data_IF_452667064575
#
_entry.id   IF_452667064575
#
_cell.length_a   1.000
_cell.length_b   1.000
_cell.length_c   1.000
_cell.angle_alpha   90.00
_cell.angle_beta   90.00
_cell.angle_gamma   90.00
#
_symmetry.space_group_name_H-M   'P 1'
#
loop_
_entity.id
_entity.type
_entity.pdbx_description
1 polymer ?
#
# COMPACT_ATOMS: atom_id res chain seq x y z
N UNK A 1 -8.70 22.54 11.78
CA UNK A 1 -10.03 21.41 11.99
C UNK A 1 -8.89 20.47 12.21
N UNK A 2 -9.40 19.77 13.67
CA UNK A 2 -9.00 18.70 14.27
C UNK A 2 -9.23 17.81 13.37
N UNK A 3 -7.69 17.05 13.39
CA UNK A 3 -7.95 15.42 12.52
C UNK A 3 -8.57 14.45 13.30
N UNK A 4 -9.67 14.07 12.41
CA UNK A 4 -10.45 12.96 12.98
C UNK A 4 -10.15 11.32 13.20
N UNK A 5 -9.67 11.55 14.50
CA UNK A 5 -9.16 9.67 14.37
C UNK A 5 -10.16 8.74 14.03
N UNK A 6 -9.41 8.35 13.29
CA UNK A 6 -9.74 6.78 12.56
C UNK A 6 -10.36 5.85 13.52
N UNK A 7 -9.73 5.26 14.97
CA UNK A 7 -9.97 4.75 15.60
C UNK A 7 -11.71 5.02 15.90
N UNK A 8 -12.17 6.64 16.09
CA UNK A 8 -13.26 6.68 16.60
C UNK A 8 -14.25 6.73 15.63
N UNK A 9 -14.10 5.90 13.80
CA UNK A 9 -14.83 6.13 12.74
C UNK A 9 -15.13 4.61 12.19
N UNK A 10 -16.58 4.27 12.41
CA UNK A 10 -17.11 3.45 11.43
C UNK A 10 -16.16 2.95 10.19
N UNK A 11 -16.40 1.39 9.85
CA UNK A 11 -15.08 1.06 8.62
C UNK A 11 -15.81 2.06 7.75
N UNK A 12 -16.84 2.03 6.97
CA UNK A 12 -17.25 2.49 5.87
C UNK A 12 -16.81 4.06 5.53
N UNK A 13 -17.13 4.61 7.07
CA UNK A 13 -16.72 6.18 7.31
C UNK A 13 -15.02 6.41 7.23
N UNK A 14 -14.29 5.28 7.59
CA UNK A 14 -12.79 5.63 7.71
C UNK A 14 -12.08 5.38 6.16
N UNK A 15 -12.94 4.43 5.18
CA UNK A 15 -12.73 4.55 3.93
C UNK A 15 -13.00 5.36 2.92
N UNK A 16 -13.94 6.04 3.42
CA UNK A 16 -14.86 7.35 2.71
C UNK A 16 -13.53 8.42 2.97
N UNK A 17 -13.36 8.73 4.10
CA UNK A 17 -12.38 9.60 4.42
C UNK A 17 -11.37 9.88 3.79
N UNK A 18 -10.37 8.45 3.96
CA UNK A 18 -9.62 8.53 4.24
C UNK A 18 -8.96 7.74 2.32
N UNK A 19 -9.40 6.99 2.20
CA UNK A 19 -9.32 5.80 0.94
C UNK A 19 -10.05 6.16 0.00
N UNK A 20 -10.16 7.22 -0.48
CA UNK A 20 -11.05 7.81 -1.46
C UNK A 20 -11.04 6.97 -3.20
N UNK A 21 -10.05 6.43 -3.47
CA UNK A 21 -10.05 5.73 -4.62
C UNK A 21 -10.38 4.05 -4.28
N UNK A 22 -10.09 3.75 -3.04
CA UNK A 22 -10.40 2.01 -2.53
C UNK A 22 -12.23 2.83 -2.50
N UNK A 23 -12.57 3.63 -1.53
CA UNK A 23 -14.16 3.57 -1.54
C UNK A 23 -14.80 3.66 -2.92
N UNK A 24 -14.01 4.44 -3.78
CA UNK A 24 -14.74 4.06 -5.52
C UNK A 24 -14.80 2.55 -5.56
N UNK A 25 -13.87 1.43 -5.50
CA UNK A 25 -13.83 0.09 -6.24
C UNK A 25 -14.76 0.02 -5.09
N UNK A 26 -15.15 -0.33 -3.74
CA UNK A 26 -15.81 -1.18 -2.79
C UNK A 26 -17.14 -1.28 -3.42
N UNK A 27 -17.95 0.07 -4.06
CA UNK A 27 -18.98 -0.06 -4.72
C UNK A 27 -19.28 -1.11 -5.39
N UNK A 28 -18.15 -1.94 -6.25
CA UNK A 28 -18.47 -3.10 -6.79
C UNK A 28 -18.20 -3.76 -6.24
N UNK A 29 -17.99 -4.44 -5.32
CA UNK A 29 -17.75 -5.60 -4.28
C UNK A 29 -18.93 -5.97 -3.69
N UNK A 30 -20.02 -5.73 -3.65
CA UNK A 30 -21.50 -5.59 -2.86
C UNK A 30 -21.35 -5.40 -1.47
N UNK A 31 -22.27 -6.12 -0.95
CA UNK A 31 -22.99 -5.43 0.17
C UNK A 31 -21.63 -5.96 1.41
N UNK A 32 -21.61 -7.23 1.55
CA UNK A 32 -20.70 -7.69 2.80
C UNK A 32 -19.05 -8.03 2.10
N UNK A 33 -18.67 -7.82 0.75
CA UNK A 33 -17.40 -8.08 0.52
C UNK A 33 -16.94 -6.59 0.93
N UNK A 34 -17.89 -5.46 0.38
CA UNK A 34 -17.44 -3.90 0.74
C UNK A 34 -17.36 -3.86 2.33
N UNK A 35 -18.19 -4.14 2.81
CA UNK A 35 -18.06 -4.28 4.60
C UNK A 35 -16.89 -4.73 4.85
N UNK A 36 -16.46 -5.67 4.87
CA UNK A 36 -15.33 -6.29 5.41
C UNK A 36 -13.85 -6.48 4.55
N UNK A 37 -13.81 -5.98 3.36
CA UNK A 37 -13.21 -4.58 2.85
C UNK A 37 -12.73 -3.37 3.35
N UNK A 38 -13.87 -2.54 4.25
CA UNK A 38 -14.03 -1.46 4.55
C UNK A 38 -13.35 -1.41 6.57
N UNK A 39 -13.39 -2.78 6.82
CA UNK A 39 -13.24 -3.37 7.96
C UNK A 39 -11.50 -3.63 8.29
N UNK A 40 -10.87 -4.46 7.27
CA UNK A 40 -9.57 -4.26 6.88
C UNK A 40 -8.71 -3.26 6.85
N UNK A 41 -9.50 -2.45 6.12
CA UNK A 41 -9.26 -1.07 5.67
C UNK A 41 -8.71 -0.63 7.05
N UNK A 42 -10.16 -0.04 7.72
CA UNK A 42 -10.11 0.70 8.80
C UNK A 42 -8.52 0.04 9.63
N UNK A 43 -8.72 -1.25 10.11
CA UNK A 43 -7.92 -1.96 10.46
C UNK A 43 -6.38 -1.29 10.30
N UNK A 44 -5.77 -1.56 9.22
CA UNK A 44 -4.58 -1.11 9.13
C UNK A 44 -4.53 0.61 9.15
N UNK A 45 -5.17 1.35 8.88
CA UNK A 45 -5.78 2.68 8.73
C UNK A 45 -5.32 3.30 10.62
N UNK A 46 -5.33 2.84 11.49
CA UNK A 46 -5.31 2.56 12.76
C UNK A 46 -4.49 2.72 13.14
N UNK A 47 -3.74 1.13 12.22
CA UNK A 47 -2.17 1.15 12.91
C UNK A 47 -1.57 2.34 12.05
N UNK A 48 -1.31 2.10 11.11
CA UNK A 48 -0.59 3.50 10.53
C UNK A 48 -0.52 4.81 11.20
N UNK A 49 -2.13 5.30 12.08
CA UNK A 49 -2.54 6.18 12.48
C UNK A 49 -1.60 5.97 14.18
N UNK A 50 -1.32 4.62 14.47
CA UNK A 50 -1.06 4.49 15.95
C UNK A 50 0.96 4.72 15.39
N UNK A 51 1.13 4.39 14.45
CA UNK A 51 2.83 4.69 13.61
C UNK A 51 2.90 6.28 13.43
N UNK A 52 2.10 6.93 13.34
CA UNK A 52 2.40 8.55 13.20
C UNK A 52 2.29 9.16 14.18
N UNK A 53 1.99 8.60 15.22
CA UNK A 53 1.27 9.22 16.46
C UNK A 53 0.21 10.56 16.50
N UNK A 54 -0.67 10.37 15.67
CA UNK A 54 -1.99 10.37 15.34
C UNK A 54 -2.58 9.72 16.29
N UNK A 55 -2.72 8.98 16.96
CA UNK A 55 -3.51 8.44 17.97
C UNK A 55 -2.58 8.29 19.60
N UNK A 56 -3.12 9.10 20.99
CA UNK A 56 -2.51 9.11 21.59
C UNK A 56 -1.77 7.57 22.67
N UNK A 57 -0.35 7.85 22.37
CA UNK A 57 0.20 6.84 22.61
C UNK A 57 0.50 5.84 22.03
N UNK A 58 0.10 6.04 20.78
CA UNK A 58 -0.19 5.30 19.42
C UNK A 58 1.78 4.30 19.33
N UNK A 59 2.26 4.93 19.50
CA UNK A 59 3.78 3.85 19.16
C UNK A 59 4.17 3.17 19.91
N UNK A 60 3.82 3.34 21.11
CA UNK A 60 3.82 2.16 22.36
C UNK A 60 2.87 1.25 22.23
N UNK A 61 1.36 1.61 22.11
CA UNK A 61 0.42 0.79 21.87
C UNK A 61 0.56 0.06 20.81
N UNK A 62 1.40 0.33 19.61
CA UNK A 62 1.38 -0.68 18.72
C UNK A 62 2.65 -1.19 18.82
N UNK A 63 3.53 -1.10 19.06
CA UNK A 63 4.89 -1.85 20.14
C UNK A 63 4.10 -3.34 20.64
N UNK A 64 3.00 -2.90 21.40
CA UNK A 64 2.63 -3.55 22.53
C UNK A 64 1.80 -4.87 21.90
N UNK A 65 0.81 -4.10 20.87
CA UNK A 65 -0.19 -5.05 19.90
C UNK A 65 0.52 -6.20 19.50
N UNK A 66 2.03 -5.58 18.83
CA UNK A 66 2.83 -6.45 17.71
C UNK A 66 3.88 -7.43 18.95
N UNK A 67 4.16 -7.34 19.85
CA UNK A 67 4.64 -8.13 21.26
C UNK A 67 3.40 -9.14 21.69
N UNK A 68 2.81 -9.23 22.06
CA UNK A 68 1.15 -10.05 22.02
C UNK A 68 0.83 -10.72 21.06
N UNK A 69 1.24 -10.46 19.56
CA UNK A 69 0.91 -10.97 18.90
C UNK A 69 1.77 -12.07 18.33
N UNK A 70 3.06 -11.77 19.12
CA UNK A 70 4.18 -12.49 18.51
C UNK A 70 4.50 -13.36 20.05
N UNK A 71 4.22 -13.32 20.84
CA UNK A 71 4.22 -14.11 22.22
C UNK A 71 2.90 -14.72 22.73
N UNK A 72 1.92 -14.38 21.85
CA UNK A 72 0.56 -15.11 22.41
C UNK A 72 -0.13 -14.35 23.60
N UNK A 73 0.39 -13.55 23.83
CA UNK A 73 -0.38 -12.81 25.28
C UNK A 73 -1.37 -11.79 24.76
N UNK A 74 -2.14 -11.97 25.89
CA UNK A 74 -3.40 -10.82 26.04
C UNK A 74 -2.85 -9.44 25.69
N UNK A 75 -3.48 -8.23 25.16
CA UNK A 75 -2.48 -6.99 25.09
C UNK A 75 -3.31 -6.15 25.87
N UNK A 76 -5.13 -6.66 26.21
CA UNK A 76 -5.97 -5.34 26.56
C UNK A 76 -6.33 -4.50 25.50
N UNK A 77 -5.41 -4.00 24.20
CA UNK A 77 -5.88 -2.86 23.32
C UNK A 77 -7.40 -3.39 22.54
N UNK A 78 -7.91 -1.94 23.04
CA UNK A 78 -9.04 -2.14 22.82
C UNK A 78 -9.10 -2.25 20.78
N UNK A 79 -8.23 -1.71 20.15
CA UNK A 79 -8.13 -2.48 18.68
C UNK A 79 -8.35 -3.39 18.23
N UNK A 80 -7.57 -4.59 19.13
CA UNK A 80 -7.23 -5.88 19.06
C UNK A 80 -8.56 -6.59 19.47
N UNK A 81 -9.25 -5.88 20.66
CA UNK A 81 -10.46 -6.81 21.51
C UNK A 81 -11.73 -6.48 20.52
N UNK A 82 -11.67 -5.26 19.86
CA UNK A 82 -13.01 -4.71 18.73
C UNK A 82 -12.28 -6.06 17.31
N UNK A 83 -11.30 -5.79 16.65
CA UNK A 83 -10.77 -7.32 15.58
C UNK A 83 -10.42 -8.49 15.72
N UNK A 84 -10.81 -8.79 16.81
CA UNK A 84 -10.27 -10.42 17.50
C UNK A 84 -11.39 -11.27 16.73
N UNK A 85 -12.58 -10.85 16.19
CA UNK A 85 -13.55 -11.95 15.78
C UNK A 85 -13.39 -11.76 14.28
N UNK A 86 -13.19 -10.21 13.80
CA UNK A 86 -12.80 -10.14 12.66
C UNK A 86 -11.65 -10.97 11.95
N UNK A 87 -10.61 -10.75 12.57
CA UNK A 87 -9.31 -11.35 12.53
C UNK A 87 -9.27 -13.00 12.38
N UNK A 88 -10.05 -13.66 13.41
CA UNK A 88 -10.81 -15.22 13.66
C UNK A 88 -11.56 -15.34 12.70
N UNK A 89 -12.61 -14.98 12.03
CA UNK A 89 -13.42 -15.31 11.28
C UNK A 89 -12.69 -15.14 9.76
N UNK A 90 -11.82 -14.05 9.34
CA UNK A 90 -11.64 -13.92 7.80
C UNK A 90 -9.85 -14.83 8.04
N UNK A 91 -9.69 -15.27 9.02
CA UNK A 91 -8.31 -16.54 9.33
C UNK A 91 -7.12 -15.13 8.56
N UNK A 92 -6.66 -14.30 9.06
CA UNK A 92 -6.32 -13.09 8.89
C UNK A 92 -4.74 -13.88 9.72
N UNK A 93 -3.22 -13.93 8.88
CA UNK A 93 -2.88 -14.69 9.02
C UNK A 93 -1.67 -13.50 10.56
N UNK A 94 -1.20 -14.11 11.14
CA UNK A 94 -0.95 -13.54 12.48
C UNK A 94 0.69 -13.07 11.76
N UNK A 95 1.75 -13.98 10.90
CA UNK A 95 2.79 -13.28 10.95
C UNK A 95 2.43 -12.40 10.05
N UNK A 96 1.52 -12.29 9.29
CA UNK A 96 1.46 -11.09 8.19
C UNK A 96 0.96 -9.57 8.88
N UNK A 97 0.34 -9.33 9.80
CA UNK A 97 -0.08 -8.81 10.92
C UNK A 97 1.24 -8.18 11.48
N UNK A 98 2.12 -8.91 12.12
CA UNK A 98 3.53 -8.68 12.57
C UNK A 98 3.87 -7.95 11.75
N UNK A 99 4.46 -8.28 10.51
CA UNK A 99 5.16 -8.14 9.26
C UNK A 99 4.77 -6.68 8.94
N UNK A 100 3.48 -6.26 9.35
CA UNK A 100 2.85 -4.94 8.26
C UNK A 100 3.24 -4.03 9.61
N UNK A 101 2.81 -3.98 10.81
CA UNK A 101 3.48 -3.53 12.11
C UNK A 101 4.82 -3.31 12.46
N UNK A 102 5.76 -4.39 11.76
CA UNK A 102 7.12 -4.23 11.48
C UNK A 102 7.47 -2.91 10.70
N UNK A 103 6.73 -3.17 9.67
CA UNK A 103 6.60 -1.53 8.29
C UNK A 103 6.75 -0.70 9.10
N UNK A 104 5.55 -0.45 10.02
CA UNK A 104 4.86 0.82 10.88
C UNK A 104 5.88 1.13 11.66
N UNK A 105 6.27 0.46 12.39
CA UNK A 105 7.01 0.81 13.08
C UNK A 105 8.62 1.23 12.33
N UNK A 106 9.21 0.61 11.89
CA UNK A 106 10.62 1.24 10.84
C UNK A 106 10.09 2.86 10.27
N UNK A 107 8.85 3.32 10.58
CA UNK A 107 8.67 4.97 10.18
C UNK A 107 8.94 5.87 10.99
N UNK A 108 8.80 5.32 12.62
CA UNK A 108 9.10 5.98 13.81
C UNK A 108 10.38 6.79 14.24
N UNK A 109 11.59 5.91 13.18
CA UNK A 109 12.83 6.29 13.22
C UNK A 109 13.38 7.35 12.08
N UNK A 110 13.95 8.05 11.62
CA UNK A 110 14.92 8.78 10.65
C UNK A 110 14.78 7.64 9.11
N UNK A 111 14.00 7.58 8.27
CA UNK A 111 13.74 6.78 7.26
C UNK A 111 14.31 7.39 6.14
N UNK A 112 15.68 6.81 5.89
CA UNK A 112 16.30 6.54 5.15
C UNK A 112 16.97 5.44 4.05
N UNK A 113 16.25 5.43 3.04
CA UNK A 113 16.46 4.12 2.09
C UNK A 113 17.48 4.13 1.18
N UNK A 114 18.35 2.86 1.25
CA UNK A 114 19.69 3.31 0.86
C UNK A 114 19.70 2.36 -0.89
N UNK A 115 18.79 1.70 -1.21
CA UNK A 115 18.78 1.07 -2.00
C UNK A 115 17.31 0.05 -2.13
N UNK A 116 16.99 -0.61 -3.19
CA UNK A 116 15.93 -0.75 -4.16
C UNK A 116 15.82 -2.23 -3.13
N UNK A 117 16.71 -2.99 -2.58
CA UNK A 117 16.45 -3.72 -1.44
C UNK A 117 15.74 -3.41 -0.44
N UNK A 118 16.13 -2.27 0.05
CA UNK A 118 15.39 -1.42 1.22
C UNK A 118 13.56 -1.32 0.71
N UNK A 119 13.80 -0.44 -0.37
CA UNK A 119 12.70 -0.02 -0.74
C UNK A 119 11.65 -1.42 -0.64
N UNK A 120 11.82 -2.22 -1.83
CA UNK A 120 10.87 -3.35 -1.93
C UNK A 120 10.71 -4.04 -0.88
N UNK A 121 11.44 -4.18 0.23
CA UNK A 121 11.46 -4.69 1.68
C UNK A 121 10.44 -3.78 2.46
N UNK A 122 10.49 -2.38 2.62
CA UNK A 122 9.69 -1.79 3.31
C UNK A 122 7.79 -1.57 2.40
N UNK A 123 7.74 -1.76 1.10
CA UNK A 123 6.81 -1.33 0.43
C UNK A 123 6.04 -3.17 0.42
N UNK A 124 6.80 -3.94 0.29
CA UNK A 124 6.35 -5.58 1.21
C UNK A 124 5.42 -5.02 2.26
N UNK A 125 6.34 -4.64 3.31
CA UNK A 125 6.02 -4.75 5.11
C UNK A 125 4.49 -4.22 5.01
N UNK A 126 4.36 -2.27 4.45
CA UNK A 126 3.64 -2.25 4.61
C UNK A 126 2.23 -1.90 3.69
N UNK A 127 2.12 -2.74 2.33
CA UNK A 127 1.24 -2.88 1.64
C UNK A 127 1.51 -4.13 0.70
N UNK A 128 2.49 -4.84 0.52
CA UNK A 128 2.09 -6.15 -0.10
C UNK A 128 1.41 -7.15 0.96
N UNK A 129 1.74 -6.88 2.07
CA UNK A 129 1.09 -7.76 3.50
C UNK A 129 -0.38 -7.34 3.53
N UNK A 130 -0.87 -6.23 3.65
CA UNK A 130 -2.45 -5.91 2.56
C UNK A 130 -2.78 -6.46 1.39
N UNK A 131 -1.94 -6.83 0.73
CA UNK A 131 -2.54 -7.50 -0.36
C UNK A 131 -2.73 -9.06 0.08
N UNK A 132 -1.90 -9.80 1.08
CA UNK A 132 -2.43 -10.95 1.67
C UNK A 132 -3.23 -11.14 2.48
N UNK A 133 -3.12 -10.06 3.50
CA UNK A 133 -4.60 -10.08 4.18
C UNK A 133 -6.64 -9.49 3.22
N UNK A 134 -5.95 -8.95 2.25
CA UNK A 134 -7.18 -8.84 1.10
C UNK A 134 -7.55 -9.75 0.40
N UNK A 135 -6.81 -10.91 0.11
CA UNK A 135 -6.96 -12.24 -0.37
C UNK A 135 -8.04 -12.66 0.83
N UNK A 136 -7.57 -13.14 1.88
CA UNK A 136 -8.17 -13.76 2.82
C UNK A 136 -9.81 -12.83 3.00
N UNK A 137 -9.72 -11.78 2.90
CA UNK A 137 -11.29 -10.95 3.08
C UNK A 137 -11.68 -11.44 1.73
N UNK A 138 -11.41 -11.05 0.88
CA UNK A 138 -11.90 -11.53 -0.60
C UNK A 138 -12.37 -12.83 -0.81
N UNK A 139 -12.04 -13.60 0.28
CA UNK A 139 -12.37 -15.35 -0.11
C UNK A 139 -11.46 -15.64 -1.58
N UNK A 140 -10.30 -15.51 -1.99
CA UNK A 140 -9.48 -15.59 -2.65
C UNK A 140 -8.83 -17.21 -2.29
N UNK A 141 -8.38 -17.96 -4.03
CA UNK A 141 -7.94 -19.01 -3.75
C UNK A 141 -6.11 -18.67 -3.26
N UNK A 142 -5.80 -18.22 -2.28
CA UNK A 142 -4.61 -18.58 -1.35
C UNK A 142 -3.31 -19.10 -2.24
N UNK A 143 -3.08 -20.06 -2.41
CA UNK A 143 -2.67 -20.71 -3.14
C UNK A 143 -1.89 -20.33 -4.61
N UNK A 144 -2.73 -19.73 -5.09
CA UNK A 144 -2.23 -19.30 -6.42
C UNK A 144 -2.07 -17.62 -6.89
N UNK A 145 -2.96 -16.71 -5.80
CA UNK A 145 -2.89 -15.51 -6.18
C UNK A 145 -2.01 -14.80 -4.75
N UNK A 146 -1.61 -15.11 -3.78
CA UNK A 146 -0.49 -14.57 -2.77
C UNK A 146 0.49 -14.04 -3.74
N UNK A 147 1.26 -13.88 -4.33
CA UNK A 147 2.15 -13.46 -5.28
C UNK A 147 1.79 -12.50 -6.24
N UNK A 148 0.83 -12.96 -6.68
CA UNK A 148 0.31 -11.41 -7.40
C UNK A 148 -0.10 -9.80 -6.20
N UNK A 149 -1.38 -10.67 -4.94
CA UNK A 149 -1.51 -9.82 -3.91
C UNK A 149 -0.64 -9.15 -3.99
N UNK A 150 0.66 -9.50 -3.30
CA UNK A 150 1.78 -8.73 -2.97
C UNK A 150 2.52 -8.09 -3.58
N UNK A 151 2.53 -8.23 -5.00
CA UNK A 151 2.80 -7.30 -6.34
C UNK A 151 2.17 -6.18 -6.12
N UNK A 152 0.41 -6.43 -6.48
CA UNK A 152 0.08 -5.19 -6.44
C UNK A 152 -0.19 -4.65 -5.33
N UNK A 153 0.24 -4.97 -4.15
CA UNK A 153 0.03 -3.72 -3.04
C UNK A 153 1.68 -3.05 -2.74
N UNK A 154 2.90 -3.91 -2.94
CA UNK A 154 4.07 -2.86 -3.86
C UNK A 154 4.26 -2.20 -4.95
N UNK A 155 3.26 -2.46 -5.61
CA UNK A 155 2.89 -0.97 -6.68
C UNK A 155 1.98 -0.17 -6.48
N UNK A 156 1.40 -0.30 -5.96
CA UNK A 156 -0.04 1.09 -5.23
C UNK A 156 1.16 1.91 -4.12
N UNK A 157 2.20 1.27 -3.59
CA UNK A 157 2.92 1.88 -2.10
C UNK A 157 4.47 2.20 -3.12
N UNK A 158 4.41 1.72 -3.42
CA UNK A 158 5.83 2.55 -4.89
C UNK A 158 5.22 3.97 -5.45
N UNK A 159 3.98 4.08 -5.89
CA UNK A 159 2.72 4.82 -6.66
C UNK A 159 2.77 6.47 -5.14
N UNK A 160 2.29 5.82 -3.81
CA UNK A 160 1.99 6.46 -3.15
C UNK A 160 3.46 7.11 -2.96
N UNK A 161 5.17 6.44 -2.54
CA UNK A 161 6.40 7.11 -2.37
C UNK A 161 6.62 8.40 -3.60
N UNK A 162 6.13 7.79 -4.77
CA UNK A 162 6.11 8.94 -6.28
C UNK A 162 5.46 10.30 -5.93
N UNK A 163 4.01 9.74 -5.40
CA UNK A 163 3.16 11.20 -5.07
C UNK A 163 3.56 11.82 -4.26
N UNK A 164 4.14 11.08 -2.78
CA UNK A 164 4.34 11.98 -1.38
C UNK A 164 5.14 12.48 -1.35
N UNK A 165 6.59 12.40 -2.31
CA UNK A 165 7.80 12.75 -1.88
C UNK A 165 8.12 14.04 -1.15
N UNK A 166 7.51 15.05 -1.25
CA UNK A 166 7.63 16.25 -0.62
C UNK A 166 6.87 16.32 1.09
N UNK A 167 6.07 15.48 1.35
CA UNK A 167 5.00 15.34 2.08
C UNK A 167 5.88 14.52 3.68
N UNK A 168 6.58 13.60 2.57
CA UNK A 168 7.25 12.44 3.18
C UNK A 168 8.88 13.05 3.77
N UNK A 169 8.92 14.16 3.25
CA UNK A 169 10.49 14.67 2.95
C UNK A 169 10.29 15.61 4.79
N UNK A 170 8.60 16.22 4.56
CA UNK A 170 8.56 17.50 5.87
C UNK A 170 8.59 16.16 6.95
N UNK A 171 7.99 15.14 6.88
CA UNK A 171 8.18 14.42 7.88
C UNK A 171 9.41 13.81 8.23
N UNK A 172 10.48 14.02 7.54
CA UNK A 172 11.88 13.61 8.27
C UNK A 172 11.80 12.41 7.34
N UNK A 173 11.44 11.79 6.47
CA UNK A 173 11.37 10.70 5.33
C UNK A 173 11.66 10.76 4.14
N UNK A 174 12.83 9.78 4.12
CA UNK A 174 13.12 9.39 2.32
C UNK A 174 12.93 8.26 2.02
N UNK A 175 12.15 8.16 1.05
CA UNK A 175 11.78 6.49 0.61
C UNK A 175 12.72 6.21 -0.52
N UNK A 176 12.89 7.29 -1.36
CA UNK A 176 13.67 7.07 -2.47
C UNK A 176 15.37 6.56 -2.14
N UNK A 177 15.52 6.30 -3.01
CA UNK A 177 16.80 5.10 -2.51
C UNK A 177 18.41 6.25 -2.70
N UNK A 178 19.20 6.30 -1.79
CA UNK A 178 19.73 7.08 -1.64
C UNK A 178 20.90 6.53 -3.14
N UNK A 179 20.94 5.03 -3.46
CA UNK A 179 21.69 4.66 -4.78
C UNK A 179 20.97 5.03 -5.78
N UNK A 180 19.83 5.82 -5.79
CA UNK A 180 19.23 6.75 -7.26
C UNK A 180 19.76 8.33 -7.09
N UNK A 181 19.08 8.76 -6.07
CA UNK A 181 18.88 10.39 -5.46
C UNK A 181 20.41 10.73 -5.47
N UNK A 182 20.95 10.35 -4.70
CA UNK A 182 22.29 10.36 -4.00
C UNK A 182 21.85 10.92 -2.65
N UNK A 183 23.05 11.11 -1.81
CA UNK A 183 22.76 11.20 -0.47
C UNK A 183 22.45 12.98 -0.32
N UNK A 184 20.86 12.82 -0.22
CA UNK A 184 20.10 13.86 0.12
C UNK A 184 19.30 13.19 0.91
N UNK A 185 19.46 14.71 2.15
CA UNK A 185 18.40 14.67 3.63
C UNK A 185 17.02 14.83 3.38
N UNK A 186 16.43 14.40 4.08
CA UNK A 186 14.71 15.43 3.76
C UNK A 186 14.50 16.50 4.23
N UNK A 187 15.33 17.15 4.67
CA UNK A 187 15.22 18.22 5.22
C UNK A 187 15.72 19.17 3.93
N UNK A 188 17.08 18.78 3.15
CA UNK A 188 17.37 18.86 2.00
C UNK A 188 16.41 19.15 0.77
N UNK A 189 15.04 17.67 0.47
CA UNK A 189 14.97 17.83 -0.25
C UNK A 189 13.50 19.04 -0.08
N UNK A 190 13.44 19.07 0.76
CA UNK A 190 12.29 20.36 1.35
C UNK A 190 12.88 21.83 1.09
N UNK A 191 14.26 21.98 1.02
CA UNK A 191 14.56 23.43 1.08
C UNK A 191 14.44 23.56 -0.46
N UNK A 192 15.48 22.47 -1.52
CA UNK A 192 15.11 22.24 -2.67
C UNK A 192 13.79 22.49 -3.82
N UNK A 193 12.87 22.00 -3.18
CA UNK A 193 11.50 22.09 -3.70
C UNK A 193 11.03 23.48 -3.80
N UNK A 194 11.66 24.60 -3.10
CA UNK A 194 11.56 25.81 -3.93
C UNK A 194 12.35 26.37 -4.72
N UNK A 195 13.52 25.54 -5.21
CA UNK A 195 14.31 26.29 -5.69
C UNK A 195 14.33 25.10 -7.22
N UNK A 196 13.65 24.84 -8.34
CA UNK A 196 13.04 24.15 -9.34
C UNK A 196 14.19 24.05 -10.09
N UNK A 197 15.47 24.88 -10.03
CA UNK A 197 16.41 24.98 -11.00
C UNK A 197 17.91 24.35 -10.79
N UNK A 198 17.55 23.32 -9.00
CA UNK A 198 18.63 23.07 -8.20
C UNK A 198 18.99 21.48 -9.55
N UNK A 199 20.23 21.46 -9.56
CA UNK A 199 20.78 19.92 -9.78
C UNK A 199 20.20 18.28 -9.49
N UNK A 200 19.99 18.83 -7.91
CA UNK A 200 19.42 17.84 -7.22
C UNK A 200 17.98 17.31 -7.34
N UNK A 201 17.29 18.19 -7.52
CA UNK A 201 15.52 18.50 -8.39
C UNK A 201 15.27 17.22 -9.37
N UNK A 202 16.50 17.37 -10.43
CA UNK A 202 16.47 17.16 -11.61
C UNK A 202 16.36 15.23 -10.86
N UNK A 203 17.60 15.00 -9.94
CA UNK A 203 18.00 13.41 -9.53
C UNK A 203 16.59 13.18 -8.97
N UNK A 204 16.29 13.80 -8.53
CA UNK A 204 14.25 13.16 -7.97
C UNK A 204 13.58 13.04 -8.49
N UNK A 205 13.54 13.82 -9.69
CA UNK A 205 12.90 13.39 -10.66
C UNK A 205 13.05 11.88 -11.38
N UNK A 206 14.12 11.92 -11.87
CA UNK A 206 14.95 10.74 -12.33
C UNK A 206 14.53 9.79 -11.05
N UNK A 207 14.49 9.78 -10.29
CA UNK A 207 14.60 8.85 -9.09
C UNK A 207 13.04 8.27 -9.10
N UNK A 208 12.03 9.42 -8.93
CA UNK A 208 10.48 9.44 -9.01
C UNK A 208 9.91 8.85 -10.71
N UNK A 209 10.81 8.37 -11.56
CA UNK A 209 10.41 8.10 -12.81
C UNK A 209 10.98 6.43 -12.57
N UNK A 210 12.11 6.07 -12.37
CA UNK A 210 12.36 4.89 -11.97
C UNK A 210 11.46 4.09 -10.61
N UNK A 211 10.73 4.75 -9.58
CA UNK A 211 9.66 4.62 -8.71
C UNK A 211 8.58 4.10 -9.97
N UNK A 212 7.99 4.50 -10.78
CA UNK A 212 7.11 4.67 -11.78
C UNK A 212 6.97 3.66 -12.73
N UNK A 213 8.16 3.37 -12.90
CA UNK A 213 8.69 1.87 -14.10
C UNK A 213 8.98 0.92 -13.29
N UNK A 214 9.40 0.68 -11.74
CA UNK A 214 9.40 -0.21 -11.31
C UNK A 214 7.58 -0.39 -10.65
N UNK A 215 6.94 0.66 -10.41
CA UNK A 215 5.55 -0.02 -9.91
C UNK A 215 4.55 -0.88 -11.06
N UNK A 216 5.05 -0.11 -12.39
CA UNK A 216 4.50 -0.86 -13.75
C UNK A 216 4.97 -2.77 -13.72
N UNK A 217 5.73 -2.62 -13.83
CA UNK A 217 6.34 -4.06 -13.91
C UNK A 217 5.46 -5.15 -12.81
N UNK A 218 5.00 -3.99 -11.68
CA UNK A 218 4.57 -4.66 -10.12
C UNK A 218 3.00 -4.55 -10.40
N UNK A 219 2.66 -3.66 -11.10
CA UNK A 219 0.67 -3.62 -11.76
C UNK A 219 0.81 -4.87 -12.85
N UNK A 220 1.42 -4.71 -13.30
CA UNK A 220 1.35 -5.90 -14.66
C UNK A 220 0.96 -7.21 -14.40
N UNK A 221 2.30 -7.43 -13.24
CA UNK A 221 1.80 -9.03 -12.62
C UNK A 221 0.54 -9.06 -11.56
N UNK A 222 0.41 -8.19 -10.68
CA UNK A 222 -0.85 -7.63 -9.98
C UNK A 222 -2.60 -7.85 -10.21
N UNK A 223 -1.93 -7.93 -11.19
CA UNK A 223 -3.07 -7.61 -12.53
C UNK A 223 -3.76 -8.98 -12.98
N UNK A 224 -3.17 -9.76 -13.05
CA UNK A 224 -3.11 -11.16 -13.61
C UNK A 224 -3.31 -11.66 -13.00
N UNK A 225 -3.13 -11.59 -11.39
CA UNK A 225 -3.83 -12.00 -10.12
C UNK A 225 -4.91 -11.81 -9.76
N UNK A 226 -6.06 -10.88 -10.23
CA UNK A 226 -7.19 -10.56 -10.27
C UNK A 226 -7.96 -11.84 -10.82
N UNK A 227 -7.64 -12.81 -11.74
CA UNK A 227 -8.20 -13.65 -12.20
C UNK A 227 -8.74 -14.99 -11.20
N UNK A 228 -7.78 -14.86 -9.90
CA UNK A 228 -7.94 -16.42 -8.88
C UNK A 228 -8.86 -15.74 -7.53
N UNK A 229 -9.65 -14.16 -7.85
CA UNK A 229 -10.64 -13.78 -7.66
C UNK A 229 -11.83 -14.25 -8.00
N UNK A 230 -12.77 -14.35 -6.63
CA UNK A 230 -14.28 -13.88 -7.10
C UNK A 230 -14.62 -12.82 -7.62
N UNK A 231 -15.66 -13.14 -8.65
CA UNK A 231 -16.21 -11.98 -10.56
C UNK A 231 -15.91 -10.68 -9.59
N UNK A 232 -16.79 -10.36 -8.64
CA UNK A 232 -16.79 -8.97 -8.21
C UNK A 232 -15.94 -8.56 -7.37
N UNK A 233 -14.85 -9.32 -6.99
CA UNK A 233 -13.51 -8.99 -6.42
C UNK A 233 -12.98 -8.58 -7.43
N UNK A 234 -12.99 -9.20 -8.59
CA UNK A 234 -11.89 -9.32 -9.74
C UNK A 234 -12.02 -7.21 -10.22
N UNK A 235 -13.40 -7.47 -10.14
CA UNK A 235 -13.82 -6.10 -11.06
C UNK A 235 -12.91 -4.98 -9.86
N UNK A 236 -13.64 -5.35 -9.17
CA UNK A 236 -13.61 -3.85 -8.14
C UNK A 236 -11.90 -3.72 -7.45
N UNK A 237 -11.24 -4.92 -7.43
CA UNK A 237 -9.51 -4.95 -7.70
C UNK A 237 -8.79 -4.32 -8.82
N UNK A 238 -9.20 -4.74 -9.86
CA UNK A 238 -8.91 -4.15 -10.97
C UNK A 238 -9.06 -2.73 -11.28
N UNK A 239 -10.51 -2.09 -10.69
CA UNK A 239 -10.83 -0.81 -10.85
C UNK A 239 -9.64 -0.35 -9.68
N UNK A 240 -9.58 -0.46 -8.74
CA UNK A 240 -8.63 0.25 -7.62
C UNK A 240 -7.81 0.19 -8.22
N UNK A 241 -6.85 -0.98 -8.85
CA UNK A 241 -5.49 -1.03 -9.14
C UNK A 241 -5.39 0.42 -10.23
N UNK A 242 -6.47 -0.19 -11.59
CA UNK A 242 -5.92 1.05 -12.53
C UNK A 242 -6.52 2.47 -12.00
N UNK A 243 -7.00 2.66 -10.71
CA UNK A 243 -7.38 4.10 -10.72
C UNK A 243 -6.16 4.45 -9.76
N UNK A 244 -5.22 3.83 -8.90
CA UNK A 244 -4.11 4.37 -8.61
C UNK A 244 -2.95 4.41 -9.69
N UNK A 245 -2.88 2.89 -10.41
CA UNK A 245 -1.99 3.34 -11.66
C UNK A 245 -2.21 4.93 -12.11
N UNK A 246 -3.85 5.65 -12.60
CA UNK A 246 -3.51 6.21 -13.21
C UNK A 246 -3.04 7.87 -11.92
N UNK A 247 -2.72 7.71 -11.08
CA UNK A 247 -2.02 8.37 -10.15
C UNK A 247 -0.68 8.46 -10.78
N UNK A 248 0.03 7.41 -10.67
CA UNK A 248 1.42 7.42 -11.39
C UNK A 248 1.57 8.54 -13.01
N UNK A 249 0.30 7.73 -13.81
CA UNK A 249 0.44 8.72 -15.12
C UNK A 249 0.25 9.88 -14.94
N UNK A 250 -0.84 10.95 -14.09
CA UNK A 250 -0.67 12.08 -14.16
C UNK A 250 0.93 12.46 -13.20
N UNK A 251 1.56 11.93 -12.77
CA UNK A 251 2.79 12.53 -12.02
C UNK A 251 3.69 12.22 -13.38
N UNK A 252 3.87 11.45 -14.49
CA UNK A 252 4.57 11.22 -15.63
C UNK A 252 4.15 12.53 -16.79
N UNK A 253 2.70 12.49 -16.51
CA UNK A 253 2.39 13.56 -17.28
C UNK A 253 2.73 15.58 -16.91
N UNK A 254 2.97 15.02 -16.07
CA UNK A 254 3.47 16.40 -14.92
C UNK A 254 5.16 16.39 -14.89
N UNK A 255 5.97 15.52 -15.76
CA UNK A 255 7.36 15.44 -15.89
C UNK A 255 7.78 15.20 -14.38
N UNK A 256 7.14 14.76 -13.62
CA UNK A 256 7.89 14.09 -12.35
C UNK A 256 7.80 14.90 -11.46
N UNK A 257 7.36 16.40 -11.48
CA UNK A 257 7.70 17.56 -10.44
C UNK A 257 6.89 17.49 -9.61
N UNK A 258 7.25 16.82 -8.52
CA UNK A 258 7.44 16.22 -7.03
C UNK A 258 7.00 17.21 -6.15
N UNK A 259 8.02 18.53 -6.67
CA UNK A 259 7.60 19.82 -6.08
C UNK A 259 6.23 20.46 -6.01
N UNK A 260 5.41 20.30 -6.94
CA UNK A 260 4.24 21.25 -7.24
C UNK A 260 2.64 20.20 -6.08
N UNK A 261 3.31 19.57 -5.53
CA UNK A 261 2.09 18.75 -4.32
C UNK A 261 1.70 17.59 -5.03
N UNK A 262 0.53 16.99 -4.22
CA UNK A 262 0.09 15.56 -4.03
C UNK A 262 -0.77 15.61 -5.61
N UNK A 263 -0.44 14.50 -6.36
CA UNK A 263 -1.64 14.08 -7.42
C UNK A 263 -2.82 13.35 -7.32
N UNK A 264 -4.05 13.48 -7.46
CA UNK A 264 -5.52 12.43 -7.51
C UNK A 264 -6.00 12.46 -8.42
N UNK A 265 -6.43 11.19 -8.72
CA UNK A 265 -7.45 11.15 -9.84
C UNK A 265 -8.61 12.00 -9.51
N UNK A 266 -9.06 12.56 -10.79
CA UNK A 266 -10.08 13.13 -10.82
C UNK A 266 -11.86 12.05 -10.81
N UNK A 267 -12.52 12.83 -10.72
CA UNK A 267 -14.01 11.77 -11.32
C UNK A 267 -14.28 11.41 -12.68
N UNK A 268 -13.67 12.18 -13.68
CA UNK A 268 -13.93 11.84 -14.79
C UNK A 268 -12.87 10.59 -15.22
N UNK A 269 -12.01 10.92 -14.68
CA UNK A 269 -10.83 9.39 -14.71
C UNK A 269 -10.98 8.26 -14.09
N UNK A 270 -11.92 8.59 -12.98
CA UNK A 270 -12.03 7.33 -11.96
C UNK A 270 -13.00 7.05 -12.89
N UNK A 271 -14.21 7.16 -13.58
CA UNK A 271 -14.81 6.57 -14.72
C UNK A 271 -14.31 6.26 -15.65
N UNK A 272 -13.67 6.63 -16.34
CA UNK A 272 -12.64 6.06 -17.49
C UNK A 272 -11.80 4.65 -16.79
N UNK A 273 -11.33 4.96 -15.85
CA UNK A 273 -10.93 3.89 -14.94
C UNK A 273 -11.54 2.56 -14.74
N UNK A 274 -12.63 3.15 -14.54
CA UNK A 274 -13.43 1.99 -14.11
C UNK A 274 -14.29 1.30 -14.86
N UNK A 275 -14.57 2.00 -16.44
CA UNK A 275 -14.77 1.12 -17.63
C UNK A 275 -13.37 0.15 -18.03
N UNK A 276 -12.17 0.85 -18.06
CA UNK A 276 -11.04 -0.38 -18.78
C UNK A 276 -10.88 -1.18 -17.50
N UNK A 277 -11.20 -1.43 -16.34
CA UNK A 277 -10.53 -2.12 -15.14
C UNK A 277 -11.62 -2.97 -15.35
N UNK A 278 -12.92 -2.48 -15.66
CA UNK A 278 -13.91 -3.98 -15.69
C UNK A 278 -13.65 -4.27 -16.95
N UNK A 279 -13.36 -3.81 -18.37
CA UNK A 279 -13.11 -4.59 -18.97
C UNK A 279 -11.90 -5.67 -19.27
N UNK A 280 -11.13 -5.53 -18.10
CA UNK A 280 -9.74 -6.35 -17.41
C UNK A 280 -10.37 -8.01 -17.18
N UNK A 281 -12.09 -7.76 -17.28
CA UNK A 281 -12.92 -9.48 -16.95
C UNK A 281 -12.40 -10.61 -17.87
N UNK A 282 -12.21 -9.79 -18.93
CA UNK A 282 -11.79 -10.91 -19.88
C UNK A 282 -10.27 -11.77 -19.54
N UNK A 283 -9.64 -11.07 -19.25
CA UNK A 283 -8.46 -11.97 -18.64
C UNK A 283 -8.96 -13.36 -17.81
N UNK A 284 -10.25 -13.67 -17.06
CA UNK A 284 -10.66 -14.78 -16.71
C UNK A 284 -10.60 -15.87 -17.94
N UNK A 285 -10.49 -15.46 -18.97
CA UNK A 285 -11.10 -16.78 -20.05
C UNK A 285 -9.48 -17.40 -20.70
N UNK A 286 -8.15 -17.06 -19.88
CA UNK A 286 -6.99 -17.05 -20.25
C UNK A 286 -6.44 -17.51 -18.91
N UNK A 287 -5.66 -18.75 -18.81
CA UNK A 287 -5.14 -19.40 -17.76
C UNK A 287 -4.11 -18.08 -17.41
N UNK A 288 -3.91 -17.57 -16.09
CA UNK A 288 -2.59 -17.14 -15.88
C UNK A 288 -1.43 -17.26 -15.80
N UNK A 289 -0.53 -16.81 -16.77
CA UNK A 289 0.34 -16.75 -16.52
C UNK A 289 1.32 -17.13 -15.00
N UNK A 290 2.21 -18.31 -15.38
CA UNK A 290 3.10 -18.31 -13.95
C UNK A 290 3.70 -17.05 -13.44
N UNK A 291 3.31 -16.71 -11.80
CA UNK A 291 3.64 -15.75 -11.60
C UNK A 291 5.64 -15.55 -11.94
N UNK A 292 6.19 -14.24 -11.66
CA UNK A 292 7.39 -13.69 -12.70
C UNK A 292 8.27 -13.86 -11.01
N UNK A 293 8.79 -14.85 -10.81
CA UNK A 293 9.69 -15.14 -9.95
C UNK A 293 10.44 -14.02 -8.97
N UNK A 294 11.07 -13.38 -10.27
CA UNK A 294 12.46 -12.61 -9.99
C UNK A 294 12.05 -11.28 -9.57
N UNK A 295 11.04 -10.99 -9.44
CA UNK A 295 9.94 -10.01 -8.54
C UNK A 295 10.12 -10.15 -7.17
N UNK A 296 10.09 -11.42 -6.50
CA UNK A 296 10.56 -11.73 -5.09
C UNK A 296 11.85 -11.91 -4.93
N UNK A 297 12.87 -11.25 -5.81
CA UNK A 297 14.16 -11.96 -5.25
C UNK A 297 14.40 -11.32 -3.90
N UNK A 298 14.30 -9.56 -3.77
CA UNK A 298 14.48 -8.86 -2.58
C UNK A 298 13.61 -9.23 -1.99
N UNK A 299 12.62 -10.05 -1.25
CA UNK A 299 11.78 -10.09 -0.72
C UNK A 299 12.15 -11.50 0.08
N UNK A 300 12.90 -12.11 -0.28
CA UNK A 300 13.43 -13.68 0.17
C UNK A 300 13.36 -13.87 1.80
N UNK A 301 12.69 -14.88 2.78
CA UNK A 301 12.63 -14.62 3.51
C UNK A 301 11.14 -14.03 4.68
N UNK A 302 10.59 -13.14 3.87
CA UNK A 302 9.65 -12.47 4.51
C UNK A 302 7.96 -13.30 4.23
N UNK A 303 7.19 -13.50 5.62
CA UNK A 303 6.00 -13.99 5.53
C UNK A 303 5.41 -13.96 4.07
N UNK A 304 5.34 -15.03 3.68
CA UNK A 304 4.24 -15.77 2.63
C UNK A 304 4.66 -15.26 1.40
N UNK A 305 6.03 -15.07 1.18
CA UNK A 305 7.09 -15.30 0.29
C UNK A 305 7.26 -16.55 0.00
N UNK A 306 7.27 -17.33 -1.14
CA UNK A 306 7.52 -18.19 -1.78
C UNK A 306 9.26 -18.73 -1.68
N UNK A 307 9.74 -19.79 -1.11
CA UNK A 307 11.19 -20.29 -1.11
C UNK A 307 10.66 -20.89 -2.79
N UNK A 308 11.72 -19.98 -3.87
CA UNK A 308 12.45 -20.42 -4.72
C UNK A 308 12.46 -21.76 -4.67
N UNK A 309 13.64 -22.84 -5.15
CA UNK A 309 14.19 -23.46 -4.50
C UNK A 309 14.80 -23.57 -6.31
#
# INVERSE_FOLDING_TARGET
MDKIESEKLEPSAALATYGKSFNWAKKFLGKKMGADAATLYRFCRVLDDMADGDIVNGPQRLFNIRDGLLKDYSTNDPLLDEFEFFIKSKKLPKLVIISLIDGLLSDQENVLIKNEFELLRYCYRVAGTVGILMCNVLNCDESNATDYAIDLGIAMQLTNIARDILEDAKMGRRYLPESWVGDISPKEIVQISQKPQNEKVQNICLGSERLLELAEKYYISGLMGCSYLPIRAHIAISIAAVVYRQIGIRIINKKYQWFEGREFTSINEKIRCTIYGSTLLYKRLFKPANHKKSLHDELRGLPYVKKYI
#
